data_IF_532078745295
#
_entry.id   IF_532078745295
#
_cell.length_a   1.000
_cell.length_b   1.000
_cell.length_c   1.000
_cell.angle_alpha   90.00
_cell.angle_beta   90.00
_cell.angle_gamma   90.00
#
_symmetry.space_group_name_H-M   'P 1'
#
loop_
_entity.id
_entity.type
_entity.pdbx_description
1 polymer ?
#
# COMPACT_ATOMS: atom_id res chain seq x y z
N UNK A 1 51.92 -4.81 3.41
CA UNK A 1 50.35 -4.58 2.75
C UNK A 1 49.87 -4.08 3.10
N UNK A 2 49.23 -2.72 2.02
CA UNK A 2 48.53 -1.74 2.32
C UNK A 2 47.13 -1.94 2.31
N UNK A 3 46.66 -2.10 3.53
CA UNK A 3 44.86 -2.15 3.65
C UNK A 3 44.07 -0.85 3.14
N UNK A 4 43.56 -1.26 2.18
CA UNK A 4 42.88 0.07 2.16
C UNK A 4 41.21 -0.11 2.33
N UNK A 5 40.86 1.22 2.39
CA UNK A 5 39.15 1.33 3.25
C UNK A 5 38.22 0.61 2.42
N UNK A 6 37.93 0.15 1.35
CA UNK A 6 37.30 -0.85 0.81
C UNK A 6 37.56 -2.48 1.28
N UNK A 7 38.06 -2.58 2.08
CA UNK A 7 38.05 -4.01 2.91
C UNK A 7 37.39 -3.81 4.45
N UNK A 8 37.20 -2.77 4.86
CA UNK A 8 37.03 -2.54 6.34
C UNK A 8 35.43 -2.20 6.58
N UNK A 9 34.27 -2.25 5.05
CA UNK A 9 33.41 -2.07 5.24
C UNK A 9 32.46 -3.35 5.14
N UNK A 10 33.00 -4.66 4.78
CA UNK A 10 32.40 -5.41 4.23
C UNK A 10 32.03 -6.38 5.51
N UNK A 11 32.03 -5.39 6.81
CA UNK A 11 31.49 -6.05 8.20
C UNK A 11 30.40 -5.58 8.70
N UNK A 12 29.94 -4.86 8.24
CA UNK A 12 28.65 -3.58 9.36
C UNK A 12 27.70 -3.07 8.13
N UNK A 13 26.06 -4.16 8.10
CA UNK A 13 25.17 -3.66 7.88
C UNK A 13 24.35 -4.86 7.55
N UNK A 14 24.53 -6.65 7.96
CA UNK A 14 23.49 -7.31 8.12
C UNK A 14 22.58 -7.62 9.44
N UNK A 15 22.20 -6.55 9.97
CA UNK A 15 21.33 -6.82 11.17
C UNK A 15 20.12 -7.49 10.26
N UNK A 16 20.16 -9.00 10.74
CA UNK A 16 18.74 -9.62 9.49
C UNK A 16 17.59 -8.87 10.12
N UNK A 17 16.82 -9.01 9.31
CA UNK A 17 15.37 -8.31 10.07
C UNK A 17 14.53 -9.49 10.62
N UNK A 18 15.53 -10.08 11.33
CA UNK A 18 15.16 -11.31 12.13
C UNK A 18 12.96 -10.85 12.40
N UNK A 19 12.54 -11.77 11.49
CA UNK A 19 10.89 -11.51 12.08
C UNK A 19 10.63 -11.96 13.44
N UNK A 20 10.42 -11.05 13.94
CA UNK A 20 10.17 -10.71 15.70
C UNK A 20 9.22 -12.29 15.62
N UNK A 21 9.55 -13.58 15.81
CA UNK A 21 9.00 -14.47 16.94
C UNK A 21 8.31 -13.78 17.49
N UNK A 22 7.06 -13.17 18.32
CA UNK A 22 6.81 -13.14 19.36
C UNK A 22 6.44 -14.24 20.37
N UNK A 23 6.98 -14.33 20.94
CA UNK A 23 6.47 -15.60 22.05
C UNK A 23 4.95 -14.92 22.47
N UNK A 24 4.31 -15.68 23.01
CA UNK A 24 2.79 -15.44 23.77
C UNK A 24 3.47 -15.61 25.39
N UNK A 25 3.24 -14.46 25.46
CA UNK A 25 3.78 -13.16 26.78
C UNK A 25 2.17 -13.44 27.53
N UNK A 26 2.25 -14.21 28.73
CA UNK A 26 0.90 -14.31 29.87
C UNK A 26 0.14 -12.77 29.49
N UNK A 27 -1.26 -13.18 29.82
CA UNK A 27 -1.94 -11.62 29.74
C UNK A 27 -1.45 -11.14 30.81
N UNK A 28 -1.44 -9.64 30.54
CA UNK A 28 -1.78 -8.74 31.99
C UNK A 28 -2.89 -9.34 32.41
N UNK A 29 -2.50 -8.92 34.05
CA UNK A 29 -4.10 -9.38 34.74
C UNK A 29 -4.74 -8.07 34.37
N UNK A 30 -4.22 -6.82 34.16
CA UNK A 30 -4.58 -5.40 33.92
C UNK A 30 -4.49 -4.72 33.02
N UNK A 31 -5.51 -4.22 31.87
CA UNK A 31 -5.42 -3.36 30.59
C UNK A 31 -6.22 -2.18 30.88
N UNK A 32 -6.43 -1.17 30.77
CA UNK A 32 -7.44 -0.07 30.58
C UNK A 32 -8.11 -0.36 29.41
N UNK A 33 -7.34 -0.82 27.63
CA UNK A 33 -7.77 -1.14 26.18
C UNK A 33 -6.83 -2.39 26.13
N UNK A 34 -7.88 -2.66 24.80
CA UNK A 34 -7.42 -4.27 24.34
C UNK A 34 -7.30 -4.09 23.04
N UNK A 35 -6.43 -4.25 22.45
CA UNK A 35 -6.43 -3.81 20.81
C UNK A 35 -6.37 -5.87 20.00
N UNK A 36 -6.96 -5.82 19.37
CA UNK A 36 -7.57 -7.26 18.33
C UNK A 36 -6.56 -6.94 16.62
N UNK A 37 -5.65 -7.03 16.78
CA UNK A 37 -5.04 -7.26 15.85
C UNK A 37 -3.86 -6.40 16.33
N UNK A 38 -2.37 -7.50 15.82
CA UNK A 38 -0.88 -6.70 15.61
C UNK A 38 -0.78 -6.12 14.47
N UNK A 39 -1.87 -5.80 13.28
CA UNK A 39 -1.28 -5.03 11.82
C UNK A 39 -0.87 -4.08 12.24
N UNK A 40 -0.94 -3.10 11.12
CA UNK A 40 -0.44 -1.78 10.62
C UNK A 40 -1.09 -0.91 11.48
N UNK A 41 -2.65 -1.19 12.06
CA UNK A 41 -3.97 -0.30 12.14
C UNK A 41 -3.39 -0.14 13.66
N UNK A 42 -3.45 -1.71 14.29
CA UNK A 42 -3.05 -2.18 15.87
C UNK A 42 -2.29 -1.58 16.54
N UNK A 43 -0.84 -1.68 15.79
CA UNK A 43 -0.03 -1.13 16.58
C UNK A 43 0.33 0.22 16.43
N UNK A 44 -0.81 1.28 15.42
CA UNK A 44 -0.81 2.48 15.42
C UNK A 44 -1.36 2.94 16.49
N UNK A 45 -2.65 2.48 16.81
CA UNK A 45 -3.76 2.75 17.86
C UNK A 45 -3.03 2.35 18.91
N UNK A 46 -2.21 1.38 19.23
CA UNK A 46 -1.40 0.90 20.62
C UNK A 46 -0.55 2.03 20.91
N UNK A 47 0.24 2.69 19.90
CA UNK A 47 1.43 4.11 19.85
C UNK A 47 0.57 5.25 20.74
N UNK A 48 -0.58 5.32 20.23
CA UNK A 48 -1.37 6.65 20.39
C UNK A 48 -1.88 6.34 21.94
N UNK A 49 -2.40 5.04 22.37
CA UNK A 49 -2.83 5.13 23.24
C UNK A 49 -2.02 4.34 24.64
N UNK A 50 -0.33 4.54 24.34
CA UNK A 50 0.62 4.66 25.51
C UNK A 50 1.15 5.95 25.41
N UNK A 51 1.03 6.99 24.12
CA UNK A 51 1.46 8.21 24.57
C UNK A 51 0.72 9.01 24.98
N UNK A 52 -0.87 8.32 25.24
CA UNK A 52 -1.65 9.07 26.15
C UNK A 52 -1.70 8.23 27.54
N UNK A 53 -0.59 7.98 27.85
CA UNK A 53 -0.01 6.66 29.22
C UNK A 53 -1.46 6.22 29.82
N UNK A 54 -1.65 5.24 28.69
CA UNK A 54 -2.81 4.29 29.08
C UNK A 54 -2.05 3.06 29.21
N UNK A 55 -2.23 2.02 30.31
CA UNK A 55 -1.94 0.32 29.67
C UNK A 55 -2.84 -0.23 28.30
N UNK A 56 -2.09 -0.82 27.38
CA UNK A 56 -2.76 -1.04 26.33
C UNK A 56 -2.40 -2.78 25.50
N UNK A 57 -2.76 -3.46 25.92
CA UNK A 57 -2.72 -5.14 25.76
C UNK A 57 -2.91 -5.19 24.02
N UNK A 58 -1.65 -5.79 23.19
CA UNK A 58 -2.49 -6.12 22.17
C UNK A 58 -2.60 -7.77 21.63
N UNK A 59 -3.90 -8.40 20.92
CA UNK A 59 -3.96 -9.97 21.09
C UNK A 59 -3.36 -10.20 19.30
N UNK A 60 -2.78 -10.11 18.68
CA UNK A 60 -2.46 -11.10 17.86
C UNK A 60 -2.96 -12.52 17.26
N UNK A 61 -3.49 -12.76 16.14
CA UNK A 61 -4.33 -14.68 16.21
C UNK A 61 -3.05 -15.13 15.99
N UNK A 62 -2.24 -14.51 15.07
CA UNK A 62 -0.85 -15.52 14.22
C UNK A 62 0.48 -15.21 14.94
N UNK A 63 1.66 -16.03 15.07
CA UNK A 63 3.07 -15.98 15.54
C UNK A 63 3.61 -14.77 15.34
N UNK A 64 3.13 -13.97 14.51
CA UNK A 64 4.06 -12.87 13.68
C UNK A 64 2.89 -11.40 13.73
N UNK A 65 3.62 -10.08 14.28
CA UNK A 65 3.11 -9.16 13.80
C UNK A 65 3.43 -8.80 12.55
N UNK A 66 2.54 -7.77 11.82
CA UNK A 66 2.22 -6.80 10.75
C UNK A 66 1.14 -7.06 10.06
N UNK A 67 -0.02 -8.22 10.34
CA UNK A 67 -1.05 -8.43 9.51
C UNK A 67 -0.98 -8.87 7.98
N UNK A 68 -1.39 -7.88 7.45
CA UNK A 68 -1.14 -8.07 5.90
C UNK A 68 0.13 -8.13 5.73
N UNK A 69 1.09 -6.70 6.08
CA UNK A 69 2.73 -6.61 5.77
C UNK A 69 3.33 -7.85 6.29
N UNK A 70 3.48 -8.84 5.55
CA UNK A 70 4.44 -9.87 5.47
C UNK A 70 5.91 -10.26 4.71
N UNK A 71 7.09 -9.87 5.26
CA UNK A 71 7.66 -10.23 4.41
C UNK A 71 8.73 -11.44 4.42
N UNK A 72 8.81 -12.56 3.38
CA UNK A 72 8.94 -13.47 3.39
C UNK A 72 10.72 -13.25 3.25
N UNK A 73 11.69 -14.26 4.35
CA UNK A 73 12.95 -14.01 4.03
C UNK A 73 13.67 -15.41 3.42
N UNK A 74 12.78 -16.33 3.38
CA UNK A 74 13.28 -17.67 3.01
C UNK A 74 13.40 -18.29 1.70
N UNK A 75 12.08 -17.71 1.21
CA UNK A 75 11.55 -18.85 0.07
C UNK A 75 12.97 -18.39 -1.23
N UNK A 76 13.37 -17.14 -1.25
CA UNK A 76 13.81 -16.66 -2.38
C UNK A 76 15.75 -16.26 -1.97
N UNK A 77 15.81 -16.61 -1.27
CA UNK A 77 17.12 -15.74 -0.48
C UNK A 77 17.54 -14.21 -0.24
N UNK A 78 16.68 -14.05 -0.85
CA UNK A 78 16.22 -12.26 -0.65
C UNK A 78 14.52 -12.04 0.03
N UNK A 79 14.62 -10.62 0.71
CA UNK A 79 13.56 -10.25 1.19
C UNK A 79 12.43 -10.04 0.15
N UNK A 80 11.32 -10.51 0.36
CA UNK A 80 10.31 -10.72 -0.22
C UNK A 80 8.80 -10.78 0.11
N UNK A 81 7.95 -9.24 -0.21
CA UNK A 81 6.76 -8.89 0.09
C UNK A 81 5.48 -9.68 -0.35
N UNK A 82 5.00 -10.66 0.83
CA UNK A 82 4.04 -11.52 0.04
C UNK A 82 2.50 -10.55 0.11
N UNK A 83 2.32 -9.10 0.67
CA UNK A 83 1.53 -8.64 0.99
C UNK A 83 1.93 -6.32 0.87
N UNK A 84 1.64 -5.89 1.47
CA UNK A 84 2.06 -4.40 1.37
C UNK A 84 3.26 -4.43 0.67
N UNK A 85 3.67 -4.37 -0.55
CA UNK A 85 4.87 -3.91 -1.20
C UNK A 85 5.15 -2.37 -1.69
N UNK A 86 3.99 -1.20 -1.80
CA UNK A 86 4.00 -0.14 -2.59
C UNK A 86 3.17 0.90 -1.50
N UNK A 87 3.94 1.98 -1.87
CA UNK A 87 3.83 3.54 -0.79
C UNK A 87 2.90 4.21 -2.26
N UNK A 88 2.37 4.50 -1.98
CA UNK A 88 1.18 4.91 -3.43
C UNK A 88 1.31 6.72 -2.70
N UNK A 89 0.85 7.81 -3.18
CA UNK A 89 0.60 8.84 -3.22
C UNK A 89 1.64 9.72 -1.80
N UNK A 90 3.18 9.41 -2.15
CA UNK A 90 4.38 9.70 -1.28
C UNK A 90 3.81 10.82 -0.76
N UNK A 91 3.50 12.13 -1.36
CA UNK A 91 3.48 13.60 -0.74
C UNK A 91 2.13 13.34 0.22
N UNK A 92 1.50 12.61 0.36
CA UNK A 92 0.41 12.46 1.11
C UNK A 92 0.69 11.29 2.31
N UNK A 93 1.50 10.27 1.76
CA UNK A 93 1.15 9.37 2.41
C UNK A 93 1.84 9.24 3.96
N UNK A 94 1.20 9.35 5.16
CA UNK A 94 2.33 9.29 6.00
C UNK A 94 3.15 8.32 6.50
N UNK A 95 3.31 6.74 6.20
CA UNK A 95 3.93 5.83 6.06
C UNK A 95 5.51 6.21 5.37
N UNK A 96 5.07 6.80 4.25
CA UNK A 96 6.23 7.74 3.26
C UNK A 96 7.02 8.58 4.12
N UNK A 97 6.96 9.11 4.60
CA UNK A 97 7.42 10.09 5.89
C UNK A 97 8.16 9.51 6.93
N UNK A 98 7.46 8.24 7.85
CA UNK A 98 8.08 7.27 8.70
C UNK A 98 8.90 6.36 8.21
N UNK A 99 9.21 6.69 6.81
CA UNK A 99 10.15 5.23 5.77
C UNK A 99 11.41 6.03 5.98
N UNK A 100 11.65 7.74 5.86
CA UNK A 100 12.51 7.86 5.95
C UNK A 100 13.23 8.33 7.68
N UNK A 101 12.50 7.66 8.23
CA UNK A 101 12.90 7.44 9.82
C UNK A 101 13.39 6.41 10.29
N UNK A 102 13.24 5.15 9.47
CA UNK A 102 13.69 4.33 9.96
C UNK A 102 14.89 3.51 9.03
N UNK A 103 15.47 2.56 8.88
CA UNK A 103 16.43 2.40 7.55
C UNK A 103 16.38 1.18 7.25
N UNK A 104 15.17 1.79 6.33
CA UNK A 104 14.48 1.40 5.17
C UNK A 104 14.41 2.21 3.60
N UNK A 105 15.15 1.35 2.85
CA UNK A 105 15.23 1.07 1.40
C UNK A 105 14.20 2.03 0.27
N UNK A 106 13.69 3.20 0.38
CA UNK A 106 12.49 3.46 -0.58
C UNK A 106 13.16 3.95 -1.68
N UNK A 107 13.32 3.46 -2.61
CA UNK A 107 12.59 3.86 -4.23
C UNK A 107 11.93 4.27 -4.97
N UNK A 108 11.99 4.89 -5.97
CA UNK A 108 10.69 5.15 -6.78
C UNK A 108 10.67 4.52 -7.89
N UNK A 109 9.08 4.23 -7.66
CA UNK A 109 8.61 3.24 -9.09
C UNK A 109 9.10 3.23 -10.16
N UNK A 110 9.92 2.08 -10.77
CA UNK A 110 10.12 2.64 -12.54
C UNK A 110 9.19 3.41 -13.69
N UNK A 111 9.48 4.58 -13.85
CA UNK A 111 8.16 5.05 -15.04
C UNK A 111 8.53 4.49 -15.97
N UNK A 112 7.34 3.23 -16.36
CA UNK A 112 8.19 2.26 -17.54
C UNK A 112 6.38 1.73 -17.59
N UNK A 113 5.31 2.39 -17.05
CA UNK A 113 4.09 2.00 -17.77
C UNK A 113 3.43 2.06 -18.87
N UNK A 114 3.59 1.18 -19.57
CA UNK A 114 3.07 1.68 -21.40
C UNK A 114 1.73 0.61 -20.97
N UNK A 115 0.81 1.73 -22.26
CA UNK A 115 -0.83 1.45 -22.37
C UNK A 115 0.11 0.47 -23.53
N UNK A 116 -0.60 -0.70 -23.84
CA UNK A 116 -0.76 -1.95 -24.68
C UNK A 116 -2.39 -1.71 -25.54
N UNK A 117 -2.43 -2.08 -26.99
CA UNK A 117 -3.49 -2.29 -27.56
C UNK A 117 -3.20 -3.13 -28.76
N UNK A 118 -3.90 -4.36 -28.30
CA UNK A 118 -3.03 -5.91 -28.09
C UNK A 118 -2.29 -6.07 -28.28
N UNK A 119 -1.47 -6.04 -29.96
CA UNK A 119 -0.01 -6.42 -29.59
C UNK A 119 1.13 -5.66 -29.72
N UNK A 120 0.71 -4.62 -29.95
CA UNK A 120 1.57 -3.01 -29.96
C UNK A 120 1.72 -2.05 -28.68
N UNK A 121 2.48 -1.06 -28.72
CA UNK A 121 1.92 -0.03 -28.11
C UNK A 121 1.17 0.69 -28.34
N UNK A 122 0.64 1.42 -27.64
CA UNK A 122 -0.02 2.64 -27.94
C UNK A 122 0.67 3.87 -28.60
N UNK A 123 0.10 4.81 -29.18
CA UNK A 123 1.07 5.80 -29.82
C UNK A 123 1.31 6.69 -28.81
N UNK A 124 1.54 7.78 -28.78
CA UNK A 124 1.80 8.94 -28.08
C UNK A 124 0.01 9.66 -27.81
N UNK A 125 -0.67 9.87 -29.05
CA UNK A 125 -1.90 10.52 -29.24
C UNK A 125 -2.73 9.79 -28.28
N UNK A 126 -3.08 8.23 -28.65
CA UNK A 126 -3.74 7.32 -28.15
C UNK A 126 -3.22 7.28 -26.28
N UNK A 127 -2.33 7.39 -26.16
CA UNK A 127 -2.11 7.41 -24.66
C UNK A 127 -2.90 8.50 -23.85
N UNK A 128 -2.59 9.63 -24.61
CA UNK A 128 -2.96 11.11 -24.09
C UNK A 128 -4.47 10.87 -23.91
N UNK A 129 -5.20 10.25 -24.95
CA UNK A 129 -6.56 10.29 -25.10
C UNK A 129 -7.56 9.88 -23.91
N UNK A 130 -6.69 8.43 -24.16
CA UNK A 130 -6.92 7.56 -22.65
C UNK A 130 -6.86 7.92 -21.42
N UNK A 131 -5.15 8.99 -21.09
CA UNK A 131 -5.21 9.34 -19.48
C UNK A 131 -6.48 10.71 -19.66
N UNK A 132 -6.54 11.21 -21.15
CA UNK A 132 -7.58 12.44 -20.54
C UNK A 132 -9.00 12.00 -20.12
N UNK A 133 -9.46 10.82 -20.93
CA UNK A 133 -10.43 9.95 -20.97
C UNK A 133 -10.91 10.01 -19.48
N UNK A 134 -10.03 8.95 -18.68
CA UNK A 134 -9.97 8.23 -17.59
C UNK A 134 -10.17 9.64 -16.51
N UNK A 135 -9.22 10.92 -17.03
CA UNK A 135 -9.27 11.81 -15.81
C UNK A 135 -10.64 12.80 -15.72
N UNK A 136 -11.53 12.55 -17.10
CA UNK A 136 -12.35 13.31 -17.11
C UNK A 136 -13.96 12.32 -16.59
N UNK A 137 -13.74 10.78 -16.62
CA UNK A 137 -14.26 10.23 -16.14
C UNK A 137 -14.22 9.63 -14.60
N UNK A 138 -13.22 9.83 -13.97
CA UNK A 138 -12.93 9.93 -12.73
C UNK A 138 -13.41 11.28 -12.14
N UNK A 139 -13.59 12.17 -12.58
CA UNK A 139 -14.31 13.41 -12.68
C UNK A 139 -15.47 13.41 -12.31
N UNK A 140 -16.23 13.12 -12.98
CA UNK A 140 -17.96 12.86 -13.45
C UNK A 140 -18.55 11.80 -12.33
N UNK A 141 -17.23 10.69 -11.86
CA UNK A 141 -18.02 9.96 -10.65
C UNK A 141 -17.38 10.72 -9.37
N UNK A 142 -16.36 11.41 -8.91
CA UNK A 142 -16.09 12.47 -7.91
C UNK A 142 -16.63 13.45 -7.88
N UNK A 143 -16.64 14.48 -8.12
CA UNK A 143 -17.09 15.79 -8.33
C UNK A 143 -19.02 15.44 -8.21
N UNK A 144 -19.59 14.88 -8.21
CA UNK A 144 -20.97 14.83 -8.02
C UNK A 144 -20.90 13.92 -6.43
N UNK A 145 -19.87 12.99 -6.19
CA UNK A 145 -20.13 12.13 -4.96
C UNK A 145 -19.81 13.42 -3.51
N UNK A 146 -19.16 14.51 -4.08
CA UNK A 146 -18.95 15.68 -2.81
C UNK A 146 -20.60 15.71 -2.03
N UNK A 147 -21.60 15.83 -2.88
CA UNK A 147 -22.61 15.99 -2.56
C UNK A 147 -23.97 14.90 -1.89
N UNK A 148 -23.09 13.55 -2.21
CA UNK A 148 -24.07 12.55 -1.68
C UNK A 148 -23.33 11.08 -2.39
N UNK A 149 -23.73 9.77 -1.38
CA UNK A 149 -23.16 8.54 -2.72
C UNK A 149 -24.04 8.69 -3.67
N UNK A 150 -22.99 8.90 -5.35
CA UNK A 150 -23.77 8.40 -6.05
C UNK A 150 -23.21 7.16 -7.06
N UNK A 151 -24.21 6.67 -7.90
CA UNK A 151 -24.13 5.42 -8.53
C UNK A 151 -22.88 5.50 -9.72
N UNK A 152 -21.77 4.91 -9.70
CA UNK A 152 -20.59 4.84 -10.82
C UNK A 152 -21.33 4.53 -11.70
N UNK A 153 -22.38 4.25 -12.09
CA UNK A 153 -22.78 4.09 -13.53
C UNK A 153 -22.60 5.21 -14.32
N UNK A 154 -21.87 6.19 -13.88
CA UNK A 154 -21.73 7.67 -14.82
C UNK A 154 -20.50 7.71 -15.39
N UNK A 155 -19.87 6.81 -15.69
CA UNK A 155 -18.94 6.91 -16.95
C UNK A 155 -19.90 7.44 -18.24
N UNK A 156 -18.75 8.55 -18.89
CA UNK A 156 -19.07 9.54 -19.49
C UNK A 156 -19.86 8.44 -20.61
N UNK A 157 -21.04 8.94 -21.95
CA UNK A 157 -21.68 8.35 -22.69
C UNK A 157 -20.79 8.09 -23.92
N UNK A 158 -19.84 9.00 -24.09
CA UNK A 158 -18.88 9.29 -25.16
C UNK A 158 -17.33 9.05 -24.91
N UNK A 159 -17.22 8.06 -23.66
CA UNK A 159 -15.69 7.57 -23.65
C UNK A 159 -15.33 6.29 -24.66
N UNK A 160 -15.71 6.16 -25.83
CA UNK A 160 -15.65 5.72 -26.70
C UNK A 160 -14.89 4.01 -26.56
N UNK A 161 -14.28 3.65 -27.71
CA UNK A 161 -13.33 2.18 -27.33
C UNK A 161 -12.97 2.34 -25.85
N UNK A 162 -12.52 3.48 -24.80
CA UNK A 162 -12.07 2.61 -24.05
C UNK A 162 -12.95 2.67 -23.31
N UNK A 163 -14.46 2.22 -23.02
CA UNK A 163 -15.45 1.99 -22.11
C UNK A 163 -15.15 0.97 -21.15
N UNK A 164 -14.41 -0.06 -21.84
CA UNK A 164 -14.25 -1.59 -21.05
C UNK A 164 -12.92 -1.49 -20.37
N UNK A 165 -11.73 -0.70 -20.48
CA UNK A 165 -11.26 -0.49 -19.75
C UNK A 165 -10.67 0.52 -19.10
N UNK A 166 -11.92 1.60 -19.11
CA UNK A 166 -12.13 2.28 -17.96
C UNK A 166 -12.92 2.00 -16.61
N UNK A 167 -13.73 0.97 -16.98
CA UNK A 167 -14.73 0.00 -16.09
C UNK A 167 -13.87 -0.78 -15.40
N UNK A 168 -12.79 -1.61 -16.01
CA UNK A 168 -11.91 -2.18 -15.35
C UNK A 168 -11.01 -1.55 -14.60
N UNK A 169 -10.70 0.06 -14.81
CA UNK A 169 -9.26 0.40 -14.51
C UNK A 169 -10.33 1.06 -12.91
N UNK A 170 -11.10 1.88 -13.16
CA UNK A 170 -12.16 2.47 -12.35
C UNK A 170 -13.19 1.50 -11.15
N UNK A 171 -13.09 0.09 -11.47
CA UNK A 171 -13.64 -0.65 -10.74
C UNK A 171 -12.53 -1.70 -10.23
N UNK A 172 -12.66 -2.86 -11.14
CA UNK A 172 -11.81 -4.13 -10.40
C UNK A 172 -10.70 -3.80 -10.17
N UNK A 173 -9.67 -3.17 -10.68
CA UNK A 173 -8.08 -2.57 -10.64
C UNK A 173 -7.99 -1.93 -9.24
N UNK A 174 -8.97 -0.75 -9.09
CA UNK A 174 -8.93 0.05 -7.74
C UNK A 174 -9.45 -0.54 -6.31
N UNK A 175 -10.39 -1.08 -6.43
CA UNK A 175 -11.63 -1.52 -5.45
C UNK A 175 -12.14 -3.01 -5.53
N UNK A 176 -11.44 -3.71 -6.40
CA UNK A 176 -11.74 -5.19 -6.64
C UNK A 176 -13.16 -5.44 -6.79
N UNK A 177 -13.72 -5.00 -6.74
CA UNK A 177 -15.13 -4.58 -7.51
C UNK A 177 -15.54 -4.23 -9.10
N UNK A 178 -16.78 -4.81 -9.49
CA UNK A 178 -17.31 -4.18 -10.55
C UNK A 178 -17.67 -2.69 -10.78
N UNK A 179 -17.31 -1.68 -11.73
CA UNK A 179 -17.40 -0.19 -11.00
C UNK A 179 -18.69 0.13 -10.64
N UNK A 180 -19.43 -0.49 -11.36
CA UNK A 180 -21.16 -0.10 -10.43
C UNK A 180 -21.52 -0.77 -9.46
N UNK A 181 -20.76 -1.47 -8.32
CA UNK A 181 -20.37 -1.53 -7.32
C UNK A 181 -19.41 -1.50 -5.98
N UNK A 182 -18.71 -0.55 -6.57
CA UNK A 182 -17.89 0.52 -5.89
C UNK A 182 -18.67 2.04 -5.61
N UNK A 183 -18.57 2.72 -4.41
CA UNK A 183 -19.02 3.46 -3.42
C UNK A 183 -18.09 4.56 -4.38
N UNK A 184 -19.25 6.06 -4.65
CA UNK A 184 -18.53 6.83 -4.66
C UNK A 184 -17.98 7.91 -3.67
N UNK A 185 -18.02 7.91 -2.64
CA UNK A 185 -17.45 8.17 -1.27
C UNK A 185 -16.52 7.23 -0.91
N UNK A 186 -15.11 7.78 -0.50
CA UNK A 186 -14.50 7.55 0.50
C UNK A 186 -14.00 8.00 1.42
#
# INVERSE_FOLDING_TARGET
>A
MTVSRRHFLAGAAALPFASARVSAVPLPKDADIVVIGAGVAGIAAARRIQAANRRVVIIEATGRIGGRCETDMTTFGVPFDRGARWLHAQSANPLARLARTVTMDVYPAPQAQKIRIGRRNARAGETEDFLATLVRSYRAITDPARKGDVSTDALPADVGEWRRTLEFTLGPSLASKDLKDVSALE
#
